data_IF_509657275078
#
_entry.id   IF_509657275078
#
_cell.length_a   1.000
_cell.length_b   1.000
_cell.length_c   1.000
_cell.angle_alpha   90.00
_cell.angle_beta   90.00
_cell.angle_gamma   90.00
#
_symmetry.space_group_name_H-M   'P 1'
#
loop_
_entity.id
_entity.type
_entity.pdbx_description
1 polymer ?
#
# COMPACT_ATOMS: atom_id res chain seq x y z
N UNK A 1 -11.21 -18.85 -13.74
CA UNK A 1 -9.77 -19.46 -13.36
C UNK A 1 -9.39 -18.17 -12.75
N UNK A 2 -9.00 -17.85 -11.25
CA UNK A 2 -8.34 -16.69 -10.95
C UNK A 2 -6.88 -17.32 -11.20
N UNK A 3 -6.20 -16.47 -11.93
CA UNK A 3 -4.57 -16.50 -11.94
C UNK A 3 -3.86 -16.09 -10.67
N UNK A 4 -3.03 -16.83 -10.44
CA UNK A 4 -2.42 -16.69 -9.03
C UNK A 4 -1.87 -14.95 -9.05
N UNK A 5 -2.09 -14.11 -9.19
CA UNK A 5 -1.46 -12.64 -9.01
C UNK A 5 0.10 -12.75 -8.80
N UNK A 6 0.46 -12.95 -10.07
CA UNK A 6 2.51 -13.26 -9.91
C UNK A 6 3.20 -11.89 -9.25
N UNK A 7 3.24 -11.64 -7.85
CA UNK A 7 4.07 -10.34 -7.76
C UNK A 7 5.39 -10.37 -7.93
N UNK A 8 5.97 -9.48 -9.00
CA UNK A 8 7.14 -9.27 -9.25
C UNK A 8 8.31 -8.15 -8.30
N UNK A 9 9.17 -9.23 -7.63
CA UNK A 9 10.16 -8.35 -6.72
C UNK A 9 11.08 -7.82 -7.27
N UNK A 10 11.95 -6.76 -6.84
CA UNK A 10 13.24 -6.20 -7.06
C UNK A 10 14.08 -5.66 -6.24
N UNK A 11 15.53 -5.36 -6.27
CA UNK A 11 16.63 -4.72 -5.48
C UNK A 11 16.39 -3.41 -5.29
N UNK A 12 15.43 -2.46 -4.09
CA UNK A 12 15.88 -1.50 -4.08
C UNK A 12 17.06 -0.53 -3.82
N UNK A 13 17.87 -0.47 -4.88
CA UNK A 13 19.33 0.30 -5.02
C UNK A 13 20.24 -0.66 -4.33
N UNK A 14 21.31 -0.08 -3.58
CA UNK A 14 22.14 -0.50 -2.84
C UNK A 14 21.58 -0.77 -0.99
N UNK A 15 20.46 -0.62 -1.27
CA UNK A 15 20.12 -1.06 0.19
C UNK A 15 20.23 -2.35 0.81
N UNK A 16 20.08 -3.15 -0.05
CA UNK A 16 19.88 -4.62 0.58
C UNK A 16 18.67 -4.98 0.23
N UNK A 17 16.99 -4.10 0.15
CA UNK A 17 15.92 -4.54 0.63
C UNK A 17 15.66 -5.38 -0.76
N UNK A 18 14.56 -6.28 -1.19
CA UNK A 18 13.75 -6.94 -1.62
C UNK A 18 12.37 -6.05 -1.46
N UNK A 19 11.82 -5.63 -2.79
CA UNK A 19 10.39 -4.86 -2.50
C UNK A 19 9.82 -5.76 -3.64
N UNK A 20 8.48 -5.30 -3.82
CA UNK A 20 7.44 -5.57 -4.69
C UNK A 20 7.38 -4.56 -5.76
N UNK A 21 7.60 -4.54 -7.09
CA UNK A 21 7.46 -3.45 -8.10
C UNK A 21 6.51 -2.80 -8.21
N UNK A 22 5.32 -2.87 -7.68
CA UNK A 22 4.75 -1.56 -7.14
C UNK A 22 4.28 -1.55 -5.68
N UNK A 23 4.26 -0.58 -5.13
CA UNK A 23 4.28 -0.32 -3.61
C UNK A 23 2.58 0.37 -3.34
N UNK A 24 1.92 0.03 -2.28
CA UNK A 24 0.87 0.95 -1.70
C UNK A 24 1.72 1.73 -1.08
N UNK A 25 0.96 2.98 -1.42
CA UNK A 25 1.72 4.27 -0.76
C UNK A 25 0.72 4.79 0.68
N UNK A 26 0.70 5.14 1.32
CA UNK A 26 -0.16 5.52 2.81
C UNK A 26 -0.36 7.21 3.10
N UNK A 27 -0.12 7.68 2.08
CA UNK A 27 -0.15 9.44 2.14
C UNK A 27 -1.76 9.78 2.87
N UNK A 28 -2.59 9.11 2.07
CA UNK A 28 -4.30 9.34 2.37
C UNK A 28 -4.55 8.67 3.54
N UNK A 29 -4.28 7.69 4.52
CA UNK A 29 -4.18 7.03 5.38
C UNK A 29 -4.13 8.02 6.63
N UNK A 30 -4.75 8.28 7.77
CA UNK A 30 -4.67 8.99 8.98
C UNK A 30 -6.12 9.17 9.43
N UNK A 31 -5.89 10.39 10.76
CA UNK A 31 -7.00 11.19 11.11
C UNK A 31 -8.21 11.89 10.26
N UNK A 32 -9.07 11.55 9.54
CA UNK A 32 -9.67 11.82 8.71
C UNK A 32 -10.08 13.95 9.02
N UNK A 33 -9.90 14.50 10.61
CA UNK A 33 -10.44 15.31 11.25
C UNK A 33 -8.75 16.26 10.72
N UNK A 34 -7.81 15.90 10.28
CA UNK A 34 -6.77 16.20 10.01
C UNK A 34 -6.25 17.09 9.06
N UNK A 35 -6.52 16.68 7.88
CA UNK A 35 -6.69 17.18 6.33
C UNK A 35 -8.08 16.81 5.97
N UNK A 36 -8.13 17.98 4.93
CA UNK A 36 -9.58 17.61 3.71
C UNK A 36 -9.97 16.45 3.26
N UNK A 37 -11.28 16.54 3.49
CA UNK A 37 -11.64 14.95 3.16
C UNK A 37 -11.52 13.85 2.16
N UNK A 38 -9.74 13.84 1.49
CA UNK A 38 -9.31 12.71 1.49
C UNK A 38 -8.54 11.63 1.75
N UNK A 39 -8.49 11.89 3.48
CA UNK A 39 -8.07 11.21 3.84
C UNK A 39 -9.02 10.13 3.88
N UNK A 40 -8.56 8.23 4.55
CA UNK A 40 -9.16 7.53 4.84
C UNK A 40 -8.60 7.27 6.08
N UNK A 41 -10.23 6.93 7.23
CA UNK A 41 -9.83 6.39 8.24
C UNK A 41 -9.26 4.80 8.40
N UNK A 42 -9.21 4.51 9.92
CA UNK A 42 -8.31 3.32 10.02
C UNK A 42 -8.94 1.93 9.38
N UNK A 43 -10.78 2.33 9.07
CA UNK A 43 -11.27 0.79 8.85
C UNK A 43 -10.85 0.75 7.62
N UNK A 44 -11.08 1.64 6.64
CA UNK A 44 -10.67 1.82 4.90
C UNK A 44 -9.26 1.54 4.89
N UNK A 45 -8.71 2.16 5.61
CA UNK A 45 -7.15 1.55 5.34
C UNK A 45 -6.54 0.27 5.78
N UNK A 46 -7.44 -0.44 6.28
CA UNK A 46 -7.13 -1.93 6.79
C UNK A 46 -8.23 -2.69 5.73
N UNK A 47 -8.55 -2.62 5.30
CA UNK A 47 -9.43 -2.60 3.88
C UNK A 47 -8.28 -2.87 2.77
N UNK A 48 -7.90 -1.53 2.47
CA UNK A 48 -6.59 -1.70 1.65
C UNK A 48 -5.19 -2.31 1.23
N UNK A 49 -4.57 -2.81 3.37
CA UNK A 49 -3.69 -3.01 3.70
C UNK A 49 -3.66 -4.38 3.44
N UNK A 50 -4.82 -5.00 3.50
CA UNK A 50 -4.99 -6.28 3.40
C UNK A 50 -5.73 -7.00 1.76
N UNK A 51 -6.04 -6.16 0.68
CA UNK A 51 -6.59 -6.14 -0.34
C UNK A 51 -4.31 -6.61 -1.13
N UNK A 52 -3.73 -5.29 -0.44
CA UNK A 52 -2.45 -5.41 -0.96
C UNK A 52 -1.34 -6.78 -0.42
#
# INVERSE_FOLDING_TARGET
>A
MSYPKKMHYVRLGTSGLKVSKIILGCMSYGEISWSGGWVLGEEDTSKHIKAA
#
